data_IF_463065395136
#
_entry.id   IF_463065395136
#
_cell.length_a   1.000
_cell.length_b   1.000
_cell.length_c   1.000
_cell.angle_alpha   90.00
_cell.angle_beta   90.00
_cell.angle_gamma   90.00
#
_symmetry.space_group_name_H-M   'P 1'
#
loop_
_entity.id
_entity.type
_entity.pdbx_description
1 polymer ?
#
# COMPACT_ATOMS: atom_id res chain seq x y z
N UNK A 1 10.28 -12.21 2.69
CA UNK A 1 8.83 -12.70 2.20
C UNK A 1 8.53 -12.16 0.87
N UNK A 2 7.99 -13.54 0.18
CA UNK A 2 7.64 -12.85 -1.19
C UNK A 2 6.48 -11.80 -1.23
N UNK A 3 6.23 -10.80 -2.14
CA UNK A 3 5.58 -9.65 -1.91
C UNK A 3 5.02 -9.42 -3.92
N UNK A 4 3.44 -9.21 -3.37
CA UNK A 4 3.21 -8.91 -4.92
C UNK A 4 2.76 -7.05 -4.67
N UNK A 5 3.08 -6.76 -5.69
CA UNK A 5 3.35 -5.34 -5.89
C UNK A 5 2.73 -5.03 -7.54
N UNK A 6 2.00 -4.03 -6.83
CA UNK A 6 0.77 -2.49 -7.55
C UNK A 6 1.08 -1.80 -7.73
N UNK A 7 1.19 -0.43 -8.90
CA UNK A 7 1.53 0.73 -9.09
C UNK A 7 0.26 0.75 -9.59
N UNK A 8 -0.07 2.05 -9.32
CA UNK A 8 -1.24 2.91 -9.92
C UNK A 8 -1.05 4.39 -10.41
N UNK A 9 -1.06 5.05 -11.34
CA UNK A 9 -0.61 6.23 -11.48
C UNK A 9 -2.09 7.20 -12.50
N UNK A 10 -2.94 8.28 -11.74
CA UNK A 10 -3.69 8.68 -12.31
C UNK A 10 -3.52 10.48 -12.61
N UNK A 11 -3.64 10.62 -12.95
CA UNK A 11 -3.72 12.17 -13.70
C UNK A 11 -4.46 12.74 -13.99
N UNK A 12 -5.14 13.70 -13.36
CA UNK A 12 -6.71 14.78 -13.73
C UNK A 12 -6.68 15.55 -12.90
N UNK A 13 -7.58 16.77 -13.53
CA UNK A 13 -7.58 18.40 -13.14
C UNK A 13 -6.71 18.74 -12.14
N UNK A 14 -5.29 18.61 -12.81
CA UNK A 14 -4.18 18.89 -12.64
C UNK A 14 -3.73 18.81 -11.03
N UNK A 15 -3.96 17.38 -10.98
CA UNK A 15 -3.70 16.52 -10.19
C UNK A 15 -2.93 15.19 -10.45
N UNK A 16 -1.73 14.72 -9.85
CA UNK A 16 -1.42 13.54 -10.03
C UNK A 16 -1.24 12.78 -8.62
N UNK A 17 -2.13 11.26 -8.71
CA UNK A 17 -1.76 10.48 -7.53
C UNK A 17 -1.67 9.37 -7.86
N UNK A 18 -0.29 8.80 -7.31
CA UNK A 18 0.21 7.44 -7.50
C UNK A 18 0.07 6.54 -5.87
N UNK A 19 -0.88 5.66 -6.19
CA UNK A 19 -1.02 4.64 -5.53
C UNK A 19 -0.48 2.85 -5.28
N UNK A 20 0.34 2.71 -4.17
CA UNK A 20 1.56 1.59 -4.35
C UNK A 20 0.20 0.68 -3.38
N UNK A 21 0.60 -0.47 -3.46
CA UNK A 21 -0.13 -1.65 -2.93
C UNK A 21 0.72 -2.77 -3.15
N UNK A 22 1.26 -3.16 -1.55
CA UNK A 22 2.33 -4.24 -1.24
C UNK A 22 1.44 -5.37 -0.67
N UNK A 23 1.05 -6.43 -0.95
CA UNK A 23 0.64 -7.39 -0.59
C UNK A 23 1.26 -8.48 0.01
N UNK A 24 1.14 -9.09 1.08
CA UNK A 24 2.29 -9.91 1.65
C UNK A 24 0.81 -11.66 2.32
N UNK A 25 1.48 -12.41 1.85
CA UNK A 25 0.90 -13.49 1.87
C UNK A 25 1.21 -14.42 3.58
N UNK A 26 2.92 -14.27 3.87
CA UNK A 26 3.37 -14.73 4.87
C UNK A 26 3.18 -13.70 5.73
N UNK A 27 1.59 -14.21 6.74
CA UNK A 27 1.83 -12.91 7.93
C UNK A 27 2.61 -13.78 9.00
N UNK A 28 3.28 -14.84 9.17
CA UNK A 28 4.30 -15.15 10.16
C UNK A 28 5.21 -14.34 10.56
N UNK A 29 5.47 -13.08 9.83
CA UNK A 29 6.64 -12.21 10.51
C UNK A 29 5.51 -10.93 11.40
N UNK A 30 4.10 -11.38 11.59
CA UNK A 30 3.64 -10.46 12.38
C UNK A 30 3.80 -10.37 13.85
N UNK A 31 3.97 -9.23 14.62
CA UNK A 31 3.88 -9.82 15.95
C UNK A 31 2.68 -10.36 16.48
N UNK A 32 2.82 -11.52 17.60
CA UNK A 32 1.70 -12.54 17.94
C UNK A 32 1.16 -13.21 16.82
N UNK A 33 1.86 -14.15 16.10
CA UNK A 33 0.90 -14.78 14.96
C UNK A 33 -0.21 -15.29 15.39
N UNK A 34 -0.27 -15.89 16.64
CA UNK A 34 -1.13 -16.42 17.23
C UNK A 34 -2.61 -15.96 17.40
N UNK A 35 -2.52 -14.54 17.66
CA UNK A 35 -3.41 -13.74 17.70
C UNK A 35 -4.20 -13.78 16.43
N UNK A 36 -3.54 -13.90 15.20
CA UNK A 36 -3.83 -13.59 13.77
C UNK A 36 -4.33 -14.82 13.21
N UNK A 37 -5.28 -15.52 13.94
CA UNK A 37 -6.50 -16.85 13.41
C UNK A 37 -6.42 -16.72 12.20
N UNK A 38 -6.63 -17.01 11.48
CA UNK A 38 -7.22 -17.02 10.49
C UNK A 38 -7.24 -15.85 9.26
N UNK A 39 -6.10 -15.01 9.59
CA UNK A 39 -5.93 -13.89 8.61
C UNK A 39 -5.30 -14.56 7.59
N UNK A 40 -5.19 -14.45 5.91
CA UNK A 40 -3.88 -15.15 5.39
C UNK A 40 -3.43 -14.07 4.45
N UNK A 41 -3.75 -12.79 4.77
CA UNK A 41 -2.85 -11.75 4.29
C UNK A 41 -2.65 -10.04 4.97
N UNK A 42 -1.87 -9.35 4.59
CA UNK A 42 -1.66 -8.24 4.50
C UNK A 42 -1.26 -7.14 3.46
N UNK A 43 -1.73 -6.08 3.41
CA UNK A 43 -1.90 -5.13 2.14
C UNK A 43 -1.19 -3.80 3.05
N UNK A 44 -0.07 -3.33 2.50
CA UNK A 44 0.49 -1.65 2.38
C UNK A 44 -0.29 -1.16 1.63
N UNK A 45 -1.26 -0.01 2.08
CA UNK A 45 -1.26 1.26 0.65
C UNK A 45 -0.58 1.74 0.81
N UNK A 46 0.19 2.86 0.26
CA UNK A 46 0.94 4.38 0.03
C UNK A 46 0.03 5.06 -1.08
N UNK A 47 -0.47 6.56 -0.69
CA UNK A 47 -0.78 7.47 -1.56
C UNK A 47 -0.01 9.02 -1.89
N UNK A 48 0.19 8.80 -2.71
CA UNK A 48 1.32 10.31 -3.15
C UNK A 48 0.76 10.94 -4.10
N UNK A 49 0.10 12.07 -3.37
CA UNK A 49 -0.54 13.61 -4.25
C UNK A 49 0.39 14.53 -4.78
N UNK A 50 0.55 15.00 -5.70
CA UNK A 50 0.83 16.03 -6.39
C UNK A 50 -0.42 16.84 -6.65
N UNK A 51 -0.23 17.93 -6.22
CA UNK A 51 -1.34 19.19 -6.63
C UNK A 51 -0.73 20.42 -6.20
N UNK A 52 -0.59 21.62 -7.32
CA UNK A 52 0.17 22.68 -7.12
C UNK A 52 1.29 23.07 -6.32
N UNK A 53 2.14 22.30 -6.89
CA UNK A 53 3.49 22.24 -6.16
C UNK A 53 3.60 21.65 -5.18
N UNK A 54 2.59 21.13 -4.47
CA UNK A 54 2.72 20.50 -2.78
C UNK A 54 2.23 19.10 -3.37
N UNK A 55 3.12 18.26 -2.26
CA UNK A 55 3.32 16.62 -2.24
C UNK A 55 2.49 16.06 -1.06
N UNK A 56 1.23 15.30 -1.00
CA UNK A 56 1.15 15.11 0.55
C UNK A 56 1.04 13.41 0.08
N UNK A 57 1.47 12.82 1.41
CA UNK A 57 1.40 11.39 1.48
C UNK A 57 1.05 10.69 2.65
N UNK A 58 -0.11 9.75 2.06
CA UNK A 58 -0.82 8.68 3.60
C UNK A 58 -0.43 7.24 3.12
#
# INVERSE_FOLDING_TARGET
VPVSYDEQTNADHGRVEVRRCCLVNDISTLPQPENWAGLQSIALLESERHQGGYTTRE
#
